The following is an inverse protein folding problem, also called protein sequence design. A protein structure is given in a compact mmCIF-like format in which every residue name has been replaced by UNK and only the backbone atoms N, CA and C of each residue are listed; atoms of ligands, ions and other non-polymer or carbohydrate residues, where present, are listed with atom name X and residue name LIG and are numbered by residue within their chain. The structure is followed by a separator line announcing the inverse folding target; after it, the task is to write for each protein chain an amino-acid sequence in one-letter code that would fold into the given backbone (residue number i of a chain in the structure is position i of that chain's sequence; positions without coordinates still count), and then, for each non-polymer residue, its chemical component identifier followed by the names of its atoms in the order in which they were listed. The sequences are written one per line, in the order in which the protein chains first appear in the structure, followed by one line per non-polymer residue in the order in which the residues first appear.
data_IF_045328910480
#
_entry.id   IF_045328910480
#
_cell.length_a   1.000
_cell.length_b   1.000
_cell.length_c   1.000
_cell.angle_alpha   90.00
_cell.angle_beta   90.00
_cell.angle_gamma   90.00
#
_symmetry.space_group_name_H-M   'P 1'
#
loop_
_entity.id
_entity.type
_entity.pdbx_description
1 polymer ?
#
# COMPACT_ATOMS: atom_id res chain seq x y z
N UNK A 1 -0.88 44.15 -10.64
CA UNK A 1 -2.03 43.58 -10.89
C UNK A 1 -1.00 42.27 -10.72
N UNK A 2 0.13 42.09 -11.11
CA UNK A 2 0.82 40.63 -11.43
C UNK A 2 1.13 40.08 -10.21
N UNK A 3 1.15 40.63 -8.84
CA UNK A 3 1.63 39.64 -7.72
C UNK A 3 0.49 38.57 -7.28
N UNK A 4 -1.11 39.26 -7.65
CA UNK A 4 -2.18 38.38 -7.13
C UNK A 4 -2.38 37.27 -8.01
N UNK A 5 -2.05 37.05 -9.32
CA UNK A 5 -2.45 36.22 -10.60
C UNK A 5 -1.33 34.97 -9.81
N UNK A 6 0.15 35.75 -9.01
CA UNK A 6 1.24 34.51 -9.11
C UNK A 6 0.85 33.63 -7.48
N UNK A 7 0.32 34.44 -6.79
CA UNK A 7 -0.58 33.85 -5.86
C UNK A 7 -1.68 33.09 -5.89
N UNK A 8 -2.33 32.94 -7.05
CA UNK A 8 -3.69 32.25 -7.48
C UNK A 8 -2.57 30.81 -7.97
N UNK A 9 -1.82 31.17 -8.93
CA UNK A 9 -1.18 29.69 -9.33
C UNK A 9 -0.20 29.21 -8.21
N UNK A 10 0.31 29.70 -7.16
CA UNK A 10 0.63 29.12 -6.44
C UNK A 10 0.10 28.54 -5.73
N UNK A 11 -1.42 29.13 -5.34
CA UNK A 11 -2.33 28.21 -4.30
C UNK A 11 -3.30 27.03 -4.97
N UNK A 12 -3.39 26.94 -5.97
CA UNK A 12 -3.82 26.18 -7.18
C UNK A 12 -2.39 24.91 -7.44
N UNK A 13 -1.28 25.17 -7.64
CA UNK A 13 -0.20 24.46 -7.25
C UNK A 13 -0.17 23.52 -5.73
N UNK A 14 0.00 24.85 -5.01
CA UNK A 14 0.26 23.42 -3.45
C UNK A 14 -0.65 22.57 -3.20
N UNK A 15 -2.40 23.16 -3.75
CA UNK A 15 -3.55 22.70 -3.52
C UNK A 15 -3.25 21.06 -4.32
N UNK A 16 -3.30 21.12 -5.74
CA UNK A 16 -2.76 20.14 -6.58
C UNK A 16 -1.68 19.15 -6.22
N UNK A 17 -0.68 19.17 -5.56
CA UNK A 17 0.14 18.68 -5.06
C UNK A 17 -0.61 17.85 -3.50
N UNK A 18 -1.36 19.04 -2.87
CA UNK A 18 -2.06 18.14 -1.74
C UNK A 18 -3.36 17.44 -2.22
N UNK A 19 -3.84 17.60 -2.71
CA UNK A 19 -4.49 16.79 -3.38
C UNK A 19 -4.14 15.47 -4.12
N UNK A 20 -3.22 15.35 -4.87
CA UNK A 20 -2.07 14.10 -5.54
C UNK A 20 -1.92 13.07 -3.93
N UNK A 21 -1.11 14.37 -3.16
CA UNK A 21 -0.78 13.45 -1.68
C UNK A 21 -2.11 12.34 -1.29
N UNK A 22 -3.22 12.88 -1.23
CA UNK A 22 -4.39 12.21 -0.73
C UNK A 22 -5.27 11.53 -1.18
N UNK A 23 -4.98 11.62 -2.84
CA UNK A 23 -5.90 11.04 -3.86
C UNK A 23 -4.87 9.53 -3.88
N UNK A 24 -3.88 9.31 -3.81
CA UNK A 24 -2.85 8.11 -3.37
C UNK A 24 -2.89 7.45 -1.80
N UNK A 25 -3.65 7.80 -0.87
CA UNK A 25 -3.65 7.64 0.32
C UNK A 25 -5.40 7.35 0.08
N UNK A 26 -6.15 7.88 -0.51
CA UNK A 26 -7.70 6.95 -0.97
C UNK A 26 -7.69 5.81 -1.79
N UNK A 27 -7.11 6.10 -2.83
CA UNK A 27 -6.89 4.49 -3.28
C UNK A 27 -5.91 3.33 -2.54
N UNK A 28 -5.57 3.60 -1.33
CA UNK A 28 -5.22 1.96 -0.56
C UNK A 28 -6.55 1.64 0.10
N UNK A 29 -6.82 0.93 -0.77
CA UNK A 29 -8.43 -0.04 -0.58
C UNK A 29 -8.60 -0.63 0.66
N UNK A 30 -9.96 -1.18 0.91
CA UNK A 30 -10.26 -1.91 1.29
C UNK A 30 -11.30 -2.49 0.88
N UNK A 31 -11.07 -4.33 1.34
CA UNK A 31 -12.02 -5.47 0.83
C UNK A 31 -12.62 -5.70 -0.33
N UNK A 32 -11.09 -6.27 -0.57
CA UNK A 32 -11.40 -7.27 -2.04
C UNK A 32 -11.34 -8.60 -1.16
N UNK A 33 -11.91 -9.72 -2.08
CA UNK A 33 -11.82 -10.99 -1.21
C UNK A 33 -10.25 -11.76 -1.53
N UNK A 34 -10.19 -12.45 -0.82
CA UNK A 34 -8.93 -13.40 -0.87
C UNK A 34 -9.21 -13.91 -1.98
N UNK A 35 -9.77 -14.83 -2.55
CA UNK A 35 -9.50 -15.07 -3.47
C UNK A 35 -9.45 -14.42 -4.81
N UNK A 36 -9.97 -13.31 -5.15
CA UNK A 36 -9.65 -11.99 -5.94
C UNK A 36 -8.00 -11.73 -5.46
N UNK A 37 -7.70 -11.54 -4.20
CA UNK A 37 -6.23 -10.91 -3.82
C UNK A 37 -5.48 -11.98 -4.30
N UNK A 38 -5.75 -13.40 -4.33
CA UNK A 38 -4.63 -14.42 -4.86
C UNK A 38 -4.66 -14.41 -6.47
N UNK A 39 -5.53 -13.98 -7.20
CA UNK A 39 -5.40 -14.21 -8.89
C UNK A 39 -4.13 -12.87 -8.54
N UNK A 40 -4.96 -11.77 -8.74
CA UNK A 40 -4.20 -10.31 -8.94
C UNK A 40 -2.97 -10.72 -8.57
N UNK A 41 -2.19 -10.99 -6.95
CA UNK A 41 -0.80 -11.26 -6.56
C UNK A 41 -0.47 -12.37 -7.53
N UNK A 42 -0.57 -13.25 -7.84
CA UNK A 42 -0.08 -14.11 -8.80
C UNK A 42 -0.14 -13.59 -10.10
N UNK A 43 -1.07 -12.33 -10.89
CA UNK A 43 -0.93 -11.64 -11.96
C UNK A 43 0.33 -10.37 -11.99
N UNK A 44 0.59 -10.03 -10.38
CA UNK A 44 1.87 -9.03 -10.03
C UNK A 44 1.11 -8.06 -9.79
N UNK A 45 0.58 -7.53 -9.41
CA UNK A 45 -0.29 -6.46 -8.89
C UNK A 45 0.01 -6.19 -7.48
N UNK A 46 1.05 -5.34 -7.34
CA UNK A 46 1.60 -4.57 -6.23
C UNK A 46 0.58 -4.69 -4.69
N UNK A 47 -0.38 -3.91 -4.92
CA UNK A 47 -1.53 -3.46 -4.26
C UNK A 47 -2.26 -4.91 -3.42
N UNK A 48 -2.43 -5.73 -4.36
CA UNK A 48 -2.90 -7.11 -4.33
C UNK A 48 -2.21 -8.06 -3.28
N UNK A 49 -0.98 -8.02 -3.66
CA UNK A 49 -0.07 -8.74 -2.55
C UNK A 49 0.24 -7.78 -1.69
N UNK A 50 0.41 -6.89 -1.16
CA UNK A 50 0.28 -6.29 -0.27
C UNK A 50 -1.05 -6.55 0.52
N UNK A 51 -2.25 -6.46 0.50
CA UNK A 51 -3.32 -6.70 1.22
C UNK A 51 -3.28 -8.29 1.20
N UNK A 52 -2.83 -8.87 0.57
CA UNK A 52 -2.67 -10.52 0.89
C UNK A 52 -2.07 -11.05 1.80
N UNK A 53 -0.21 -9.89 2.09
CA UNK A 53 -0.02 -9.98 3.25
C UNK A 53 -0.55 -9.63 4.56
N UNK A 54 -1.24 -8.67 4.54
CA UNK A 54 -1.86 -8.34 5.46
C UNK A 54 -3.11 -9.23 5.66
N UNK A 55 -3.80 -10.26 5.03
CA UNK A 55 -5.08 -11.11 5.06
C UNK A 55 -4.63 -11.87 6.30
N UNK A 56 -2.80 -12.49 5.13
CA UNK A 56 -1.82 -13.67 6.05
C UNK A 56 -1.53 -13.22 7.64
N UNK A 57 -1.55 -12.32 7.56
CA UNK A 57 -0.82 -11.92 8.94
C UNK A 57 -1.65 -11.61 10.14
N UNK A 58 -2.77 -11.19 9.92
CA UNK A 58 -4.38 -11.32 10.90
C UNK A 58 -5.14 -12.28 10.84
N UNK A 59 -4.63 -13.19 9.56
CA UNK A 59 -5.86 -14.79 9.76
C UNK A 59 -7.00 -14.47 9.15
N UNK A 60 -7.04 -13.35 8.74
CA UNK A 60 -8.70 -12.65 7.72
C UNK A 60 -8.55 -13.53 7.06
N UNK A 61 -9.61 -14.28 7.11
CA UNK A 61 -10.55 -15.34 5.62
C UNK A 61 -9.17 -16.35 5.26
N UNK A 62 -8.12 -16.15 6.11
CA UNK A 62 -7.23 -17.45 5.57
C UNK A 62 -6.56 -17.57 6.97
N UNK A 63 -5.87 -19.00 7.13
CA UNK A 63 -5.12 -19.50 8.04
C UNK A 63 -4.16 -18.21 8.45
N UNK A 64 -3.52 -17.83 9.75
CA UNK A 64 -2.48 -16.84 9.58
C UNK A 64 -1.76 -17.83 9.53
N UNK A 65 -0.57 -16.89 8.88
CA UNK A 65 0.91 -17.39 8.38
C UNK A 65 1.54 -16.13 8.28
N UNK A 66 2.64 -15.90 9.28
CA UNK A 66 4.03 -15.07 8.87
C UNK A 66 4.82 -15.38 7.89
N UNK A 67 5.07 -16.92 7.37
CA UNK A 67 5.76 -17.22 6.68
C UNK A 67 5.12 -17.03 5.48
N UNK A 68 3.69 -16.87 4.61
CA UNK A 68 3.25 -16.45 3.63
C UNK A 68 2.85 -14.92 3.63
N UNK A 69 2.70 -14.16 4.81
CA UNK A 69 2.84 -12.90 5.18
C UNK A 69 3.81 -12.31 4.50
N UNK A 70 5.05 -12.58 4.97
CA UNK A 70 6.70 -12.49 4.59
C UNK A 70 7.07 -12.23 3.12
N UNK A 71 6.55 -13.51 2.74
CA UNK A 71 6.53 -13.66 1.21
C UNK A 71 5.89 -12.85 0.78
N UNK A 72 4.69 -12.49 0.50
CA UNK A 72 3.85 -11.64 -0.32
C UNK A 72 4.62 -9.99 0.11
N UNK A 73 4.55 -9.83 0.99
CA UNK A 73 4.95 -8.48 1.64
C UNK A 73 6.30 -8.37 0.74
N UNK A 74 7.16 -9.26 0.65
CA UNK A 74 8.91 -9.52 0.20
C UNK A 74 8.28 -9.18 -1.74
N UNK A 75 7.71 -9.45 -2.45
CA UNK A 75 6.97 -8.99 -3.46
C UNK A 75 6.18 -8.15 -3.45
N UNK A 76 5.13 -7.33 -2.72
CA UNK A 76 4.94 -6.02 -3.30
C UNK A 76 6.48 -5.02 -3.19
N UNK A 77 6.84 -5.01 -1.61
CA UNK A 77 8.47 -4.27 -1.71
C UNK A 77 9.35 -4.30 -2.67
N UNK A 78 9.64 -5.23 -3.34
CA UNK A 78 10.26 -5.79 -4.68
C UNK A 78 9.98 -4.75 -5.54
N UNK A 79 8.83 -4.38 -5.90
CA UNK A 79 8.03 -3.63 -6.87
C UNK A 79 8.44 -2.24 -6.47
N UNK A 80 8.39 -1.99 -4.97
CA UNK A 80 8.84 -0.49 -4.72
C UNK A 80 7.60 -0.16 -3.76
N UNK A 81 7.08 -0.73 -3.09
CA UNK A 81 5.45 -0.59 -1.93
C UNK A 81 6.50 -0.73 -0.68
N UNK A 82 6.57 0.88 -0.27
CA UNK A 82 7.48 1.26 0.80
C UNK A 82 6.67 0.69 1.84
N UNK A 83 5.20 0.69 2.15
CA UNK A 83 4.76 0.28 3.28
C UNK A 83 4.71 -1.48 3.52
N UNK A 84 4.54 -2.56 2.32
CA UNK A 84 4.98 -3.49 2.75
C UNK A 84 6.66 -3.83 2.96
N UNK A 85 7.64 -2.82 2.87
CA UNK A 85 8.93 -3.11 3.77
C UNK A 85 8.84 -2.59 4.57
N UNK A 86 7.98 -1.67 5.06
CA UNK A 86 8.05 -1.71 6.71
C UNK A 86 7.56 -2.73 7.64
N UNK A 87 6.27 -3.42 6.94
CA UNK A 87 5.92 -4.25 7.25
C UNK A 87 6.88 -5.25 7.60
N UNK A 88 7.33 -5.39 6.36
CA UNK A 88 8.67 -7.08 6.45
C UNK A 88 9.93 -6.75 7.24
N UNK A 89 10.13 -5.20 7.64
CA UNK A 89 11.09 -5.26 8.47
C UNK A 89 10.70 -5.51 9.77
N UNK A 90 9.49 -4.82 10.12
CA UNK A 90 9.06 -4.88 11.30
C UNK A 90 8.69 -6.61 12.07
N UNK A 91 8.27 -7.23 10.75
CA UNK A 91 8.10 -8.72 11.06
C UNK A 91 10.14 -9.57 11.21
N UNK A 92 10.64 -9.20 10.67
CA UNK A 92 12.08 -9.66 10.91
C UNK A 92 12.37 -8.58 12.41
N UNK A 93 12.47 -7.39 12.56
CA UNK A 93 13.13 -7.02 13.97
C UNK A 93 12.15 -7.19 15.12
N UNK A 94 10.84 -7.72 14.94
CA UNK A 94 9.92 -8.04 16.11
C UNK A 94 9.55 -9.20 16.59
N UNK A 95 10.12 -10.04 15.36
CA UNK A 95 9.80 -11.92 15.42
C UNK A 95 8.05 -11.59 15.49
N UNK A 96 7.14 -10.38 14.66
CA UNK A 96 5.84 -10.54 15.35
C UNK A 96 5.04 -11.24 13.99
N UNK A 97 4.58 -11.89 14.56
CA UNK A 97 3.05 -12.46 13.98
C UNK A 97 1.74 -12.67 15.02
#
# INVERSE_FOLDING_TARGET
MENMELYIIAGLFVFMVWFIFNTIKYYKGEKRNVKHLHRFAKEGEMEAQHHLAKRYQKGDMVKKSCQNAAFWYQKAAFLGDSEAKGFLEEMVKKKKC
#
